data_IF_741517349147
#
_entry.id   IF_741517349147
#
_cell.length_a   1.000
_cell.length_b   1.000
_cell.length_c   1.000
_cell.angle_alpha   90.00
_cell.angle_beta   90.00
_cell.angle_gamma   90.00
#
_symmetry.space_group_name_H-M   'P 1'
#
loop_
_entity.id
_entity.type
_entity.pdbx_description
1 polymer ?
#
# COMPACT_ATOMS: atom_id res chain seq x y z
N UNK A 1 18.27 46.44 2.72
CA UNK A 1 18.07 44.83 2.01
C UNK A 1 16.67 44.86 1.21
N UNK A 2 16.93 44.48 0.14
CA UNK A 2 15.89 45.00 -0.99
C UNK A 2 14.85 43.69 -1.59
N UNK A 3 13.96 43.96 -1.33
CA UNK A 3 13.27 42.90 -1.54
C UNK A 3 13.12 41.61 -2.00
N UNK A 4 13.63 41.72 -3.29
CA UNK A 4 14.65 40.81 -4.33
C UNK A 4 15.24 39.63 -3.22
N UNK A 5 15.92 40.13 -2.90
CA UNK A 5 16.84 39.22 -1.41
C UNK A 5 16.31 38.44 -1.06
N UNK A 6 14.77 38.82 -0.12
CA UNK A 6 14.19 37.91 0.80
C UNK A 6 13.41 36.50 -0.29
N UNK A 7 13.19 37.18 -1.37
CA UNK A 7 12.08 36.28 -2.28
C UNK A 7 13.52 35.17 -2.83
N UNK A 8 14.57 35.78 -3.07
CA UNK A 8 15.65 34.23 -3.47
C UNK A 8 16.02 33.54 -2.30
N UNK A 9 15.68 34.28 -1.21
CA UNK A 9 16.33 33.32 0.01
C UNK A 9 15.52 32.34 0.12
N UNK A 10 14.13 32.81 -0.18
CA UNK A 10 13.06 31.59 0.22
C UNK A 10 13.05 30.69 -0.99
N UNK A 11 13.76 31.44 -2.11
CA UNK A 11 13.14 30.13 -3.41
C UNK A 11 14.69 28.59 -3.40
N UNK A 12 15.45 28.94 -2.52
CA UNK A 12 16.85 28.04 -2.11
C UNK A 12 16.72 27.58 -0.70
N UNK A 13 16.21 28.05 0.13
CA UNK A 13 15.95 26.99 1.53
C UNK A 13 14.51 25.77 0.83
N UNK A 14 13.98 26.04 0.00
CA UNK A 14 12.41 24.88 -0.14
C UNK A 14 13.50 23.58 -0.66
N UNK A 15 14.00 23.87 -1.70
CA UNK A 15 14.88 22.33 -2.02
C UNK A 15 15.79 21.74 -1.10
N UNK A 16 16.36 22.74 0.13
CA UNK A 16 17.84 22.60 1.34
C UNK A 16 16.14 21.46 1.74
N UNK A 17 15.56 21.69 1.87
CA UNK A 17 14.45 21.28 3.35
C UNK A 17 13.79 19.83 2.70
N UNK A 18 13.52 19.91 1.00
CA UNK A 18 13.12 18.87 0.59
C UNK A 18 14.11 17.94 0.94
N UNK A 19 15.48 17.63 0.50
CA UNK A 19 16.60 17.18 0.27
C UNK A 19 16.99 16.35 2.18
N UNK A 20 17.08 17.56 2.73
CA UNK A 20 16.66 17.17 4.58
C UNK A 20 15.97 15.95 4.85
N UNK A 21 14.54 16.45 4.60
CA UNK A 21 13.24 15.66 4.70
C UNK A 21 13.16 14.64 4.82
N UNK A 22 14.25 14.42 3.20
CA UNK A 22 13.89 13.48 2.28
C UNK A 22 15.22 12.17 3.07
N UNK A 23 16.63 12.75 3.45
CA UNK A 23 17.55 12.14 4.01
C UNK A 23 17.00 11.57 4.99
N UNK A 24 16.17 12.23 6.56
CA UNK A 24 15.31 11.74 7.42
C UNK A 24 14.58 10.30 7.61
N UNK A 25 13.97 10.63 6.08
CA UNK A 25 13.04 9.70 6.36
C UNK A 25 13.56 8.75 5.56
N UNK A 26 14.21 8.22 4.72
CA UNK A 26 15.66 7.40 4.39
C UNK A 26 16.03 6.41 5.17
N UNK A 27 16.72 7.74 5.79
CA UNK A 27 17.56 7.36 7.47
C UNK A 27 16.78 6.54 8.06
N UNK A 28 14.92 6.70 8.58
CA UNK A 28 14.40 5.55 9.62
C UNK A 28 14.04 4.49 8.40
N UNK A 29 13.81 4.74 7.16
CA UNK A 29 13.70 3.12 6.50
C UNK A 29 15.33 2.36 6.44
N UNK A 30 16.04 3.11 6.80
CA UNK A 30 17.74 2.47 6.76
C UNK A 30 18.27 2.03 7.85
N UNK A 31 18.64 3.51 8.40
CA UNK A 31 19.38 2.61 10.39
C UNK A 31 18.21 2.33 10.88
N UNK A 32 17.04 3.06 10.88
CA UNK A 32 16.14 3.02 11.79
C UNK A 32 15.43 1.64 11.32
N UNK A 33 15.17 1.35 10.53
CA UNK A 33 15.25 -0.50 10.40
C UNK A 33 16.13 -1.24 10.95
N UNK A 34 17.32 -1.02 11.35
CA UNK A 34 18.05 -1.69 11.67
C UNK A 34 18.72 -1.44 13.16
N UNK A 35 18.58 -0.67 13.51
CA UNK A 35 18.39 -0.47 14.91
C UNK A 35 16.97 -0.47 15.98
N UNK A 36 15.74 0.19 15.37
CA UNK A 36 14.96 0.23 16.14
C UNK A 36 14.10 -1.09 15.86
N UNK A 37 14.26 -1.59 14.78
CA UNK A 37 13.72 -2.75 14.37
C UNK A 37 13.82 -4.76 14.16
N UNK A 38 15.30 -4.02 13.94
CA UNK A 38 15.58 -5.37 13.64
C UNK A 38 15.85 -6.66 14.71
N UNK A 39 16.22 -6.24 16.03
CA UNK A 39 16.21 -6.78 17.56
C UNK A 39 15.12 -7.29 17.60
N UNK A 40 13.42 -6.52 17.16
CA UNK A 40 12.38 -7.21 17.46
C UNK A 40 12.03 -8.40 16.15
N UNK A 41 12.65 -8.09 15.08
CA UNK A 41 12.24 -9.14 14.29
C UNK A 41 13.21 -10.47 14.25
N UNK A 42 14.29 -10.21 15.17
CA UNK A 42 14.90 -11.39 15.66
C UNK A 42 14.53 -12.16 16.44
N UNK A 43 13.97 -11.48 17.45
CA UNK A 43 13.19 -11.79 18.81
C UNK A 43 11.77 -12.85 18.18
N UNK A 44 11.35 -11.96 17.70
CA UNK A 44 10.07 -12.68 16.95
C UNK A 44 10.32 -14.15 16.37
N UNK A 45 11.44 -13.97 15.62
CA UNK A 45 12.09 -15.46 14.99
C UNK A 45 12.39 -16.85 15.78
N UNK A 46 12.56 -16.00 16.83
CA UNK A 46 13.43 -16.84 17.78
C UNK A 46 12.20 -17.46 18.74
N UNK A 47 11.17 -16.33 19.68
CA UNK A 47 10.69 -16.40 20.44
C UNK A 47 8.90 -16.74 20.05
N UNK A 48 8.42 -16.45 19.19
CA UNK A 48 7.20 -16.63 18.70
C UNK A 48 6.00 -17.46 17.38
N UNK A 49 5.61 -17.96 18.02
CA UNK A 49 5.18 -19.41 17.36
C UNK A 49 4.55 -19.21 16.31
N UNK A 50 3.88 -17.97 16.14
CA UNK A 50 3.13 -17.67 14.89
C UNK A 50 4.20 -16.37 14.73
N UNK A 51 5.45 -16.30 13.95
CA UNK A 51 6.13 -15.89 12.80
C UNK A 51 5.45 -15.18 12.20
N UNK A 52 4.56 -15.17 11.11
CA UNK A 52 3.72 -14.30 10.16
C UNK A 52 2.98 -13.67 10.82
N UNK A 53 2.36 -14.18 11.62
CA UNK A 53 1.13 -12.25 13.07
C UNK A 53 2.57 -11.37 13.31
N UNK A 54 3.34 -12.26 13.83
CA UNK A 54 4.72 -11.50 14.75
C UNK A 54 5.28 -10.19 13.30
N UNK A 55 5.52 -11.16 12.62
CA UNK A 55 5.98 -9.90 11.31
C UNK A 55 5.39 -9.13 10.94
N UNK A 56 4.16 -9.49 10.58
CA UNK A 56 2.66 -8.49 10.00
C UNK A 56 2.74 -7.61 11.42
N UNK A 57 2.63 -8.09 12.46
CA UNK A 57 2.24 -6.64 13.08
C UNK A 57 3.61 -5.58 13.36
N UNK A 58 5.12 -6.12 13.43
CA UNK A 58 6.18 -5.19 12.74
C UNK A 58 6.02 -4.49 12.06
N UNK A 59 5.79 -4.99 10.80
CA UNK A 59 5.79 -4.05 9.89
C UNK A 59 4.92 -3.10 9.47
N UNK A 60 3.40 -3.52 9.97
CA UNK A 60 2.81 -2.74 10.03
C UNK A 60 2.93 -0.99 11.31
N UNK A 61 3.76 -1.33 12.19
CA UNK A 61 4.19 -0.54 13.54
C UNK A 61 5.50 -0.09 12.10
N UNK A 62 6.07 -0.72 12.00
CA UNK A 62 7.42 0.18 11.08
C UNK A 62 6.25 1.22 10.29
N UNK A 63 5.78 0.89 9.73
CA UNK A 63 5.49 1.72 8.35
C UNK A 63 4.14 2.83 9.47
N UNK A 64 3.48 2.76 10.37
CA UNK A 64 2.99 3.63 10.81
C UNK A 64 3.80 4.72 11.58
N UNK A 65 5.44 4.58 12.04
CA UNK A 65 6.31 5.44 12.45
C UNK A 65 6.75 5.73 11.13
N UNK A 66 6.87 5.61 10.31
CA UNK A 66 7.37 6.38 8.90
C UNK A 66 6.12 7.14 8.57
N UNK A 67 4.99 6.90 8.88
CA UNK A 67 4.22 7.68 8.37
C UNK A 67 3.64 8.84 9.64
N UNK A 68 4.09 8.27 10.46
CA UNK A 68 4.45 9.45 11.58
C UNK A 68 5.14 10.44 11.45
N UNK A 69 6.42 10.33 11.33
CA UNK A 69 7.43 11.10 10.74
C UNK A 69 7.35 11.87 9.75
N UNK A 70 6.30 11.31 8.57
CA UNK A 70 5.57 11.89 7.28
C UNK A 70 4.87 12.96 7.92
N UNK A 71 4.05 12.77 8.62
CA UNK A 71 2.60 14.19 8.99
C UNK A 71 3.58 14.75 9.43
N UNK A 72 4.54 14.60 10.62
CA UNK A 72 4.89 15.68 11.81
C UNK A 72 6.14 16.48 10.28
N UNK A 73 7.15 15.56 9.77
CA UNK A 73 7.72 16.64 8.92
C UNK A 73 7.38 17.60 7.28
N UNK A 74 5.86 16.85 7.11
CA UNK A 74 5.33 17.26 5.74
C UNK A 74 3.58 17.95 6.31
N UNK A 75 3.88 18.90 6.85
CA UNK A 75 3.00 19.32 7.32
C UNK A 75 1.64 20.05 6.28
N UNK A 76 2.51 19.93 5.21
CA UNK A 76 1.62 20.66 3.89
C UNK A 76 0.69 19.58 3.41
N UNK A 77 1.19 18.13 3.82
CA UNK A 77 0.15 17.30 3.46
C UNK A 77 -0.57 16.69 3.85
N UNK A 78 -1.83 17.02 3.93
CA UNK A 78 -3.23 16.21 4.80
C UNK A 78 -3.53 14.92 4.55
N UNK A 79 -4.15 14.30 5.35
CA UNK A 79 -4.62 12.83 5.52
C UNK A 79 -5.65 12.55 5.61
N UNK A 80 -6.39 11.98 4.60
CA UNK A 80 -7.47 12.00 4.27
C UNK A 80 -8.08 10.49 4.90
N UNK A 81 -8.20 9.57 5.34
CA UNK A 81 -8.48 7.95 5.28
C UNK A 81 -10.01 7.47 5.96
N UNK A 82 -10.42 6.88 5.05
CA UNK A 82 -12.02 7.07 5.61
C UNK A 82 -11.89 5.90 6.75
N UNK A 83 -12.77 6.08 7.97
CA UNK A 83 -12.88 5.23 8.96
C UNK A 83 -12.97 3.99 8.66
N UNK A 84 -14.16 3.75 7.73
CA UNK A 84 -14.61 1.96 7.94
C UNK A 84 -13.60 1.14 7.38
N UNK A 85 -11.92 1.97 6.95
CA UNK A 85 -11.17 1.01 6.77
C UNK A 85 -10.72 -0.12 8.04
N UNK A 86 -10.74 0.75 8.68
CA UNK A 86 -9.88 0.30 10.24
C UNK A 86 -11.27 -0.73 11.06
N UNK A 87 -12.12 -1.14 10.30
CA UNK A 87 -13.35 -2.30 10.16
C UNK A 87 -12.97 -3.42 9.20
N UNK A 88 -11.98 -3.14 8.28
CA UNK A 88 -12.16 -4.44 7.08
C UNK A 88 -11.31 -5.28 7.73
N UNK A 89 -11.57 -6.48 7.94
CA UNK A 89 -10.80 -8.19 8.35
C UNK A 89 -11.95 -8.99 7.25
N UNK A 90 -11.10 -9.90 7.23
CA UNK A 90 -11.14 -11.11 6.40
C UNK A 90 -11.33 -11.25 4.99
N UNK A 91 -10.69 -9.97 4.06
CA UNK A 91 -11.10 -9.38 3.02
C UNK A 91 -10.22 -9.39 1.66
N UNK A 92 -10.65 -9.98 0.92
CA UNK A 92 -9.93 -9.24 -0.67
C UNK A 92 -9.83 -8.33 -0.75
N UNK A 93 -8.71 -6.74 -0.56
CA UNK A 93 -8.77 -5.45 -0.56
C UNK A 93 -7.89 -5.35 -1.98
N UNK A 94 -8.66 -4.63 -2.80
CA UNK A 94 -8.57 -4.43 -4.43
C UNK A 94 -8.17 -3.03 -4.08
N UNK A 95 -6.94 -2.37 -4.53
CA UNK A 95 -6.72 -0.85 -5.01
C UNK A 95 -6.01 -0.65 -5.72
N UNK A 96 -6.22 0.68 -6.65
CA UNK A 96 -5.87 0.83 -7.33
C UNK A 96 -3.98 1.53 -7.32
N UNK A 97 -3.29 1.71 -8.02
CA UNK A 97 -1.65 2.09 -7.99
C UNK A 97 -1.32 3.18 -8.28
N UNK A 98 -0.44 3.88 -7.73
CA UNK A 98 -0.17 5.35 -7.98
C UNK A 98 1.45 6.20 -7.44
N UNK A 99 1.63 5.44 -6.46
CA UNK A 99 3.04 5.84 -5.49
C UNK A 99 3.13 4.55 -5.36
N UNK A 100 4.89 4.01 -4.89
CA UNK A 100 5.78 3.58 -3.77
C UNK A 100 4.75 3.35 -2.27
N UNK A 101 4.15 4.47 -2.14
CA UNK A 101 3.64 4.68 -1.06
C UNK A 101 2.05 3.98 -0.32
N UNK A 102 1.89 3.63 -1.78
CA UNK A 102 0.44 2.68 -1.49
C UNK A 102 0.64 1.75 -1.13
N UNK A 103 1.49 0.66 -1.41
CA UNK A 103 1.30 -0.68 -0.24
C UNK A 103 2.39 -0.60 0.90
N UNK A 104 2.61 0.01 1.16
CA UNK A 104 3.33 0.71 2.38
C UNK A 104 2.13 1.09 3.72
N UNK A 105 1.63 2.26 2.88
CA UNK A 105 0.39 2.86 3.30
C UNK A 105 -0.92 1.79 3.68
N UNK A 106 -0.89 0.52 3.06
CA UNK A 106 -1.78 -0.36 3.62
C UNK A 106 -1.13 -1.10 4.67
N UNK A 107 0.15 -1.76 4.33
CA UNK A 107 0.53 -2.42 5.46
C UNK A 107 0.07 -1.25 6.99
N UNK A 108 0.27 -0.62 7.01
CA UNK A 108 0.40 0.58 8.33
C UNK A 108 -1.19 0.75 8.84
N UNK A 109 -2.11 0.40 8.04
CA UNK A 109 -3.39 0.41 8.39
C UNK A 109 -4.07 -1.26 9.11
N UNK A 110 -3.29 -2.03 8.19
CA UNK A 110 -3.81 -3.46 8.04
C UNK A 110 -2.51 -4.33 9.13
N UNK A 111 -2.87 -4.54 10.43
CA UNK A 111 -2.06 -5.66 11.70
C UNK A 111 -2.15 -6.88 10.86
N UNK A 112 -3.13 -7.65 10.20
CA UNK A 112 -2.97 -8.84 9.77
C UNK A 112 -3.23 -8.89 8.23
N UNK A 113 -2.37 -8.99 7.31
CA UNK A 113 -1.89 -8.26 5.96
C UNK A 113 -1.26 -9.81 5.26
N UNK A 114 -1.41 -9.69 4.06
CA UNK A 114 -0.46 -10.41 2.65
C UNK A 114 -0.71 -9.24 1.78
N UNK A 115 0.25 -9.71 0.98
CA UNK A 115 0.03 -8.82 -0.72
C UNK A 115 1.26 -9.47 -1.39
N UNK A 116 0.26 -9.12 -2.76
CA UNK A 116 1.52 -9.54 -3.94
C UNK A 116 2.72 -8.91 -4.12
N UNK A 117 4.38 -9.52 -4.25
CA UNK A 117 5.54 -8.52 -4.32
C UNK A 117 6.10 -9.29 -5.55
N UNK A 118 6.91 -8.47 -6.10
CA UNK A 118 7.24 -8.83 -7.62
C UNK A 118 8.63 -10.01 -6.97
N UNK A 119 8.96 -10.93 -7.84
CA UNK A 119 9.52 -11.95 -7.23
C UNK A 119 10.78 -11.70 -6.94
N UNK A 120 11.09 -10.52 -7.95
CA UNK A 120 12.79 -9.95 -7.62
C UNK A 120 13.21 -9.90 -6.25
N UNK A 121 12.28 -9.18 -5.43
CA UNK A 121 12.12 -8.62 -4.23
C UNK A 121 12.47 -9.92 -3.40
N UNK A 122 11.71 -11.24 -3.35
CA UNK A 122 12.37 -12.51 -2.74
C UNK A 122 13.47 -12.66 -2.82
N UNK A 123 14.67 -12.42 -4.10
CA UNK A 123 15.96 -12.67 -4.42
C UNK A 123 16.92 -12.03 -3.77
N UNK A 124 16.45 -10.46 -2.90
CA UNK A 124 17.42 -10.04 -2.32
C UNK A 124 17.67 -10.43 -0.79
N UNK A 125 18.80 -10.75 -0.70
CA UNK A 125 19.26 -11.09 0.97
C UNK A 125 18.22 -10.68 1.96
N UNK A 126 18.27 -11.23 2.79
CA UNK A 126 17.72 -10.68 4.46
C UNK A 126 15.79 -10.16 3.74
N UNK A 127 15.45 -9.41 2.97
CA UNK A 127 15.00 -8.23 2.29
C UNK A 127 13.80 -9.82 2.13
N UNK A 128 14.29 -10.32 1.40
CA UNK A 128 13.45 -11.88 0.18
C UNK A 128 12.56 -12.37 1.45
N UNK A 129 13.91 -12.63 2.65
CA UNK A 129 13.21 -13.74 3.82
C UNK A 129 12.09 -12.92 4.59
N UNK A 130 12.56 -11.93 5.32
CA UNK A 130 11.58 -10.97 5.65
C UNK A 130 9.78 -11.34 4.71
N UNK A 131 9.71 -11.16 3.34
CA UNK A 131 8.74 -10.91 2.82
C UNK A 131 8.53 -11.88 2.69
N UNK A 132 8.90 -13.77 2.63
CA UNK A 132 8.31 -14.62 3.15
C UNK A 132 7.89 -14.98 4.36
N UNK A 133 8.71 -14.40 5.62
CA UNK A 133 7.89 -14.48 7.19
C UNK A 133 7.00 -13.91 7.30
N UNK A 134 6.80 -12.29 6.51
CA UNK A 134 5.16 -12.13 6.46
C UNK A 134 4.44 -12.46 5.95
N UNK A 135 4.25 -13.86 4.97
CA UNK A 135 3.10 -14.41 4.14
C UNK A 135 2.79 -13.69 3.38
N UNK A 136 3.55 -12.75 2.32
CA UNK A 136 3.78 -12.21 1.38
C UNK A 136 3.62 -13.41 0.33
N UNK A 137 3.13 -13.08 -1.41
CA UNK A 137 3.01 -14.13 -2.25
C UNK A 137 3.53 -13.26 -3.20
N UNK A 138 4.61 -14.45 -3.97
CA UNK A 138 5.52 -13.82 -5.15
C UNK A 138 4.27 -13.44 -6.33
N UNK A 139 4.93 -12.56 -7.47
CA UNK A 139 3.96 -12.21 -7.86
C UNK A 139 3.38 -13.01 -9.03
N UNK A 140 4.27 -13.85 -9.67
CA UNK A 140 4.03 -15.52 -10.63
C UNK A 140 4.55 -16.56 -10.00
N UNK A 141 3.80 -17.65 -10.28
CA UNK A 141 3.77 -18.63 -9.69
C UNK A 141 4.99 -19.71 -10.59
N UNK A 142 5.99 -18.99 -11.40
CA UNK A 142 6.80 -19.86 -11.94
C UNK A 142 8.38 -19.62 -11.34
N UNK A 143 9.25 -20.72 -11.65
CA UNK A 143 10.49 -20.75 -10.68
C UNK A 143 10.34 -21.67 -9.73
N UNK A 144 11.67 -20.96 -8.68
CA UNK A 144 12.05 -20.99 -7.72
C UNK A 144 10.98 -20.86 -6.43
N UNK A 145 9.77 -19.69 -6.86
CA UNK A 145 8.66 -19.21 -6.32
C UNK A 145 7.38 -20.20 -5.96
N UNK A 146 7.09 -21.36 -7.37
CA UNK A 146 5.97 -22.03 -7.27
C UNK A 146 5.58 -23.15 -5.93
N UNK A 147 6.53 -23.58 -5.06
CA UNK A 147 6.15 -23.84 -4.03
C UNK A 147 5.99 -22.98 -2.87
N UNK A 148 6.35 -21.57 -2.86
CA UNK A 148 5.99 -20.75 -2.10
C UNK A 148 4.60 -20.00 -2.30
N UNK A 149 3.97 -19.82 -3.58
CA UNK A 149 3.19 -19.68 -3.61
C UNK A 149 1.88 -20.58 -3.88
N UNK A 150 2.02 -21.71 -4.04
CA UNK A 150 1.18 -22.61 -3.25
C UNK A 150 0.81 -22.72 -2.18
N UNK A 151 0.93 -22.80 -1.73
CA UNK A 151 1.79 -22.72 -0.01
C UNK A 151 0.98 -21.88 0.45
N UNK A 152 1.26 -20.28 -0.34
CA UNK A 152 0.34 -19.30 0.48
C UNK A 152 -0.76 -18.91 -0.03
N UNK A 153 -1.57 -20.03 -1.30
CA UNK A 153 -2.71 -20.08 -1.81
C UNK A 153 -3.54 -20.97 -0.91
N UNK A 154 -2.92 -22.15 -0.51
CA UNK A 154 -3.69 -23.03 0.45
C UNK A 154 -4.09 -22.88 1.12
N UNK A 155 -3.16 -21.77 2.20
CA UNK A 155 -3.48 -21.26 3.67
C UNK A 155 -3.88 -19.87 3.65
N UNK A 156 -4.40 -19.35 2.52
CA UNK A 156 -5.83 -18.08 2.35
C UNK A 156 -6.89 -18.39 3.51
N UNK A 157 -7.90 -19.77 3.34
CA UNK A 157 -8.23 -19.76 3.87
C UNK A 157 -8.96 -19.36 5.59
N UNK A 158 -7.68 -20.20 6.33
CA UNK A 158 -7.52 -19.97 7.69
C UNK A 158 -6.83 -18.56 7.63
N UNK A 159 -6.38 -18.01 6.89
CA UNK A 159 -5.84 -16.63 6.86
C UNK A 159 -6.99 -15.71 7.03
N UNK A 160 -7.80 -15.71 6.13
CA UNK A 160 -8.56 -14.95 6.14
C UNK A 160 -9.97 -15.31 7.55
N UNK A 161 -9.82 -16.27 8.27
CA UNK A 161 -10.65 -16.86 8.76
C UNK A 161 -10.51 -16.07 10.48
N UNK A 162 -8.64 -16.27 10.43
CA UNK A 162 -8.44 -15.05 11.34
C UNK A 162 -8.28 -13.56 11.39
N UNK A 163 -9.34 -12.84 10.77
CA UNK A 163 -9.23 -11.67 9.85
C UNK A 163 -8.11 -11.01 8.99
N UNK A 164 -7.19 -11.75 8.77
CA UNK A 164 -6.36 -11.19 7.39
C UNK A 164 -6.91 -10.90 6.25
N UNK A 165 -6.21 -9.89 5.98
CA UNK A 165 -6.85 -9.15 4.61
C UNK A 165 -5.52 -9.39 3.32
N UNK A 166 -5.80 -9.62 2.13
CA UNK A 166 -4.59 -9.62 1.43
C UNK A 166 -5.18 -8.45 0.51
N UNK A 167 -4.79 -7.60 0.33
CA UNK A 167 -4.59 -6.26 0.02
C UNK A 167 -3.60 -6.44 -1.68
N UNK A 168 -4.15 -6.32 -2.82
CA UNK A 168 -3.89 -6.61 -4.35
C UNK A 168 -4.19 -5.09 -4.93
N UNK A 169 -2.84 -4.53 -5.66
CA UNK A 169 -3.05 -3.66 -6.45
C UNK A 169 -3.19 -4.86 -8.20
N UNK A 170 -4.64 -4.74 -9.00
CA UNK A 170 -4.85 -5.65 -9.52
C UNK A 170 -4.09 -5.37 -11.31
N UNK A 171 -3.91 -3.79 -11.14
CA UNK A 171 -3.25 -3.22 -12.46
C UNK A 171 -1.63 -4.21 -12.44
N UNK A 172 -0.77 -4.86 -11.66
CA UNK A 172 0.29 -5.20 -11.60
C UNK A 172 1.70 -4.41 -11.36
N UNK A 173 0.95 -3.00 -12.40
CA UNK A 173 2.14 -1.97 -12.04
C UNK A 173 1.12 -0.28 -11.69
N UNK A 174 2.21 0.24 -11.02
CA UNK A 174 1.69 1.76 -11.03
C UNK A 174 1.28 2.45 -11.99
N UNK A 175 0.07 3.19 -12.06
CA UNK A 175 -0.34 4.20 -12.78
C UNK A 175 0.56 5.39 -13.55
N UNK A 176 1.31 5.31 -14.46
CA UNK A 176 2.02 6.83 -14.58
C UNK A 176 0.71 8.09 -15.20
N UNK A 177 -0.60 7.87 -15.75
CA UNK A 177 -1.34 8.88 -16.14
C UNK A 177 -2.31 8.87 -15.20
N UNK A 178 -2.47 8.58 -14.10
CA UNK A 178 -3.61 8.42 -12.57
C UNK A 178 -4.82 8.03 -13.55
N UNK A 179 -4.82 7.28 -14.56
CA UNK A 179 -5.89 6.10 -14.92
C UNK A 179 -5.45 4.46 -14.95
N UNK A 180 -7.02 4.16 -14.16
CA UNK A 180 -7.01 2.43 -14.15
C UNK A 180 -6.42 2.02 -15.31
N UNK A 181 -5.50 1.19 -15.07
CA UNK A 181 -4.87 0.12 -16.20
C UNK A 181 -6.26 -1.09 -16.29
N UNK A 182 -5.44 -2.40 -17.16
CA UNK A 182 -6.32 -3.73 -17.23
C UNK A 182 -5.94 -4.44 -15.67
N UNK A 183 -7.21 -5.12 -15.51
CA UNK A 183 -6.53 -5.87 -14.00
C UNK A 183 -6.48 -7.35 -14.05
N UNK A 184 -5.63 -8.02 -13.16
CA UNK A 184 -5.18 -9.30 -13.39
C UNK A 184 -6.29 -9.61 -12.21
N UNK A 185 -6.87 -11.14 -12.74
CA UNK A 185 -7.89 -11.94 -12.22
C UNK A 185 -7.58 -12.36 -11.37
N UNK A 186 -6.30 -12.16 -10.73
CA UNK A 186 -5.58 -13.27 -9.12
C UNK A 186 -6.49 -12.93 -8.10
N UNK A 187 -6.68 -11.42 -7.98
CA UNK A 187 -7.65 -11.03 -6.51
C UNK A 187 -8.43 -11.55 -6.47
N UNK A 188 -9.55 -11.73 -7.77
CA UNK A 188 -10.89 -12.04 -7.74
C UNK A 188 -11.26 -13.47 -7.72
N UNK A 189 -10.64 -13.99 -8.35
CA UNK A 189 -10.17 -15.77 -8.41
C UNK A 189 -9.93 -15.82 -6.75
N UNK A 190 -8.60 -14.96 -5.72
CA UNK A 190 -8.97 -15.38 -4.24
C UNK A 190 -9.89 -15.41 -3.49
N UNK A 191 -10.46 -13.98 -3.86
CA UNK A 191 -11.51 -13.46 -3.40
C UNK A 191 -13.03 -14.95 -3.19
N UNK A 192 -12.96 -15.19 -4.76
CA UNK A 192 -14.28 -16.77 -4.97
C UNK A 192 -13.48 -17.77 -4.36
N UNK A 193 -12.93 -18.00 -4.47
CA UNK A 193 -12.04 -19.49 -3.95
C UNK A 193 -11.90 -19.79 -2.40
N UNK A 194 -12.11 -18.48 -2.01
CA UNK A 194 -12.21 -18.49 -0.29
C UNK A 194 -13.92 -17.65 0.36
N UNK A 195 -14.70 -17.49 -0.79
CA UNK A 195 -15.79 -17.37 -0.15
C UNK A 195 -15.55 -15.87 0.77
N UNK A 196 -14.59 -15.27 0.78
CA UNK A 196 -14.82 -13.87 1.40
C UNK A 196 -15.13 -12.73 0.20
N UNK A 197 -15.52 -11.56 0.82
CA UNK A 197 -15.83 -10.51 0.26
C UNK A 197 -14.54 -9.53 -0.33
N UNK A 198 -14.59 -8.75 -1.55
CA UNK A 198 -14.21 -7.87 -2.11
C UNK A 198 -14.41 -6.68 -1.53
N UNK A 199 -13.33 -5.79 -1.08
CA UNK A 199 -13.44 -4.32 -0.67
C UNK A 199 -12.35 -3.47 -1.94
N UNK A 200 -13.00 -2.70 -1.95
CA UNK A 200 -12.33 -1.59 -3.02
C UNK A 200 -11.90 -0.32 -2.50
N UNK A 201 -10.91 0.01 -2.58
CA UNK A 201 -10.41 0.99 -2.22
C UNK A 201 -9.78 1.93 -3.05
N UNK A 202 -9.43 3.42 -3.00
CA UNK A 202 -9.26 4.32 -3.90
C UNK A 202 -8.66 5.06 -3.45
N UNK A 203 -6.72 5.35 -3.48
CA UNK A 203 -5.86 5.94 -2.92
C UNK A 203 -5.33 6.90 -4.10
N UNK A 204 -5.33 8.10 -3.70
CA UNK A 204 -4.91 9.06 -4.83
C UNK A 204 -4.04 10.10 -3.86
N UNK A 205 -3.74 11.32 -5.06
CA UNK A 205 -2.05 11.81 -4.47
C UNK A 205 -0.99 11.55 -3.48
N UNK A 206 -1.05 9.88 -3.58
CA UNK A 206 0.47 9.84 -3.30
C UNK A 206 1.21 9.94 -3.50
N UNK A 207 1.50 10.20 -5.35
CA UNK A 207 2.64 9.95 -6.18
C UNK A 207 2.55 11.93 -6.11
N UNK A 208 1.68 12.64 -5.69
CA UNK A 208 2.48 13.85 -5.61
C UNK A 208 2.73 14.39 -4.30
N UNK A 209 3.10 13.51 -3.61
CA UNK A 209 4.11 13.29 -2.18
C UNK A 209 5.26 12.93 -2.48
N UNK A 210 5.46 11.35 -3.03
CA UNK A 210 6.10 11.03 -3.46
C UNK A 210 6.24 10.80 -5.26
N UNK A 211 6.92 11.29 -6.21
CA UNK A 211 6.50 11.39 -7.17
C UNK A 211 7.62 10.13 -8.31
N UNK A 212 6.89 9.39 -9.19
CA UNK A 212 7.48 7.85 -9.49
C UNK A 212 8.86 8.62 -10.25
N UNK A 213 10.06 7.84 -10.36
CA UNK A 213 11.55 8.69 -10.82
C UNK A 213 12.09 9.67 -9.86
N UNK A 214 11.23 9.95 -8.84
CA UNK A 214 11.96 11.41 -8.21
C UNK A 214 12.32 10.25 -6.65
N UNK A 215 13.87 11.04 -6.01
CA UNK A 215 14.31 10.39 -4.96
C UNK A 215 13.83 11.29 -3.88
N UNK A 216 13.11 12.38 -3.85
CA UNK A 216 13.12 13.47 -3.01
C UNK A 216 11.46 13.83 -2.65
N UNK A 217 11.03 13.62 -1.60
CA UNK A 217 9.54 13.85 -1.15
C UNK A 217 9.35 15.16 -1.45
N UNK A 218 8.14 15.29 -2.04
CA UNK A 218 7.54 17.01 -1.88
C UNK A 218 6.88 17.46 -0.87
N UNK A 219 7.93 18.60 -0.17
CA UNK A 219 7.13 18.61 0.89
C UNK A 219 6.89 20.09 0.95
N UNK A 220 6.90 20.55 -0.21
CA UNK A 220 6.40 22.25 -0.24
C UNK A 220 4.85 22.22 -0.96
N UNK A 221 4.85 21.89 -2.12
CA UNK A 221 3.77 21.27 -2.35
C UNK A 221 2.01 21.38 -1.38
N UNK A 222 0.96 22.35 -0.86
CA UNK A 222 -0.19 21.49 -0.68
C UNK A 222 -0.56 20.28 -0.86
N UNK A 223 -0.62 19.28 -0.28
CA UNK A 223 -1.64 18.25 -0.77
C UNK A 223 -2.32 17.48 0.32
N UNK A 224 -3.21 16.99 -0.23
CA UNK A 224 -4.04 15.75 0.35
C UNK A 224 -4.43 14.55 0.06
N UNK A 225 -3.35 13.49 0.44
CA UNK A 225 -3.34 12.09 0.09
C UNK A 225 -5.04 11.75 1.01
N UNK A 226 -5.92 10.93 0.11
CA UNK A 226 -7.39 10.36 0.52
C UNK A 226 -6.81 9.16 0.11
N UNK A 227 -8.26 8.08 0.92
CA UNK A 227 -7.69 6.82 1.06
C UNK A 227 -9.34 6.69 1.50
N UNK A 228 -9.94 6.32 0.21
CA UNK A 228 -11.68 6.08 0.40
C UNK A 228 -12.14 4.79 0.20
N UNK A 229 -12.92 3.71 0.84
CA UNK A 229 -13.64 2.93 0.45
C UNK A 229 -14.54 3.13 -0.24
N UNK A 230 -14.71 2.30 -1.73
CA UNK A 230 -15.61 2.90 -2.94
C UNK A 230 -16.50 1.87 -2.99
N UNK A 231 -16.40 0.60 -2.39
CA UNK A 231 -17.34 -0.46 -2.52
C UNK A 231 -17.05 -1.67 -1.84
N UNK A 232 -17.99 -2.45 -1.36
CA UNK A 232 -17.63 -4.11 -0.01
C UNK A 232 -18.94 -4.83 -1.12
N UNK A 233 -18.19 -6.10 -1.64
CA UNK A 233 -18.64 -6.67 -2.68
C UNK A 233 -19.15 -8.10 -1.69
N UNK A 234 -19.95 -8.21 -0.71
CA UNK A 234 -19.69 -9.53 0.16
C UNK A 234 -20.42 -10.78 -0.86
N UNK A 235 -19.80 -12.07 -0.40
CA UNK A 235 -20.60 -13.12 -0.94
C UNK A 235 -22.24 -13.71 -1.42
N UNK A 236 -22.91 -12.17 -0.77
CA UNK A 236 -23.92 -12.48 -0.84
C UNK A 236 -24.54 -11.13 -1.72
N UNK A 237 -23.77 -10.53 -1.98
CA UNK A 237 -23.92 -9.88 -3.20
C UNK A 237 -24.12 -10.61 -4.57
N UNK A 238 -25.38 -10.15 -5.62
CA UNK A 238 -25.64 -10.69 -6.55
C UNK A 238 -24.40 -10.69 -7.66
N UNK A 239 -23.34 -9.39 -7.78
CA UNK A 239 -22.64 -9.55 -8.51
C UNK A 239 -21.28 -10.41 -8.12
N UNK A 240 -20.98 -10.77 -7.02
CA UNK A 240 -20.06 -12.14 -6.68
C UNK A 240 -20.29 -12.90 -7.35
N UNK A 241 -21.49 -13.20 -8.19
CA UNK A 241 -21.77 -14.62 -9.10
C UNK A 241 -21.09 -13.71 -10.60
N UNK A 242 -21.25 -12.86 -10.89
CA UNK A 242 -20.85 -12.41 -12.28
C UNK A 242 -20.06 -13.29 -13.24
N UNK A 243 -19.91 -12.88 -14.44
CA UNK A 243 -18.65 -13.58 -14.88
C UNK A 243 -17.63 -13.00 -14.36
N UNK A 244 -16.31 -13.71 -14.01
CA UNK A 244 -14.90 -13.22 -13.97
C UNK A 244 -14.86 -11.63 -14.13
N UNK A 245 -14.79 -11.38 -15.61
CA UNK A 245 -14.98 -10.44 -16.76
C UNK A 245 -15.69 -9.43 -16.16
N UNK A 246 -16.69 -9.56 -15.65
CA UNK A 246 -17.81 -8.30 -15.52
C UNK A 246 -17.52 -7.57 -14.55
N UNK A 247 -17.31 -8.25 -13.22
CA UNK A 247 -17.01 -7.74 -11.87
C UNK A 247 -15.92 -7.26 -11.96
N UNK A 248 -14.97 -7.83 -12.20
CA UNK A 248 -13.85 -7.26 -12.71
C UNK A 248 -13.62 -5.57 -13.49
N UNK A 249 -14.72 -5.55 -14.39
CA UNK A 249 -14.78 -4.49 -14.83
C UNK A 249 -15.54 -3.52 -14.28
N UNK A 250 -17.17 -4.24 -13.40
CA UNK A 250 -17.66 -3.30 -12.95
C UNK A 250 -16.96 -2.44 -11.44
N UNK A 251 -16.09 -3.39 -10.87
CA UNK A 251 -15.13 -2.66 -9.86
C UNK A 251 -13.98 -1.81 -10.41
N UNK A 252 -13.46 -1.96 -11.67
CA UNK A 252 -12.43 -0.85 -12.70
C UNK A 252 -13.61 0.15 -13.11
N UNK A 253 -14.62 0.23 -13.26
CA UNK A 253 -15.79 1.33 -13.37
C UNK A 253 -15.75 2.03 -12.19
N UNK A 254 -16.10 1.54 -11.15
CA UNK A 254 -16.24 2.32 -10.03
C UNK A 254 -15.18 2.78 -9.57
N UNK A 255 -13.91 2.09 -9.65
CA UNK A 255 -12.75 3.10 -9.26
C UNK A 255 -12.37 4.11 -10.29
N UNK A 256 -12.59 4.08 -11.46
CA UNK A 256 -12.66 5.11 -12.87
C UNK A 256 -13.51 6.66 -12.42
N UNK A 257 -14.83 6.17 -11.92
CA UNK A 257 -15.49 7.24 -11.70
C UNK A 257 -15.44 8.01 -10.90
N UNK A 258 -14.88 7.21 -9.11
CA UNK A 258 -14.42 7.66 -8.09
C UNK A 258 -12.94 9.26 -8.45
N UNK A 259 -12.04 8.37 -9.20
CA UNK A 259 -11.28 9.16 -9.09
C UNK A 259 -11.66 10.47 -9.69
N UNK A 260 -12.26 10.07 -11.32
CA UNK A 260 -13.16 11.59 -11.98
C UNK A 260 -13.48 12.16 -10.94
N UNK A 261 -14.49 11.70 -10.26
CA UNK A 261 -15.48 12.82 -9.53
C UNK A 261 -14.63 13.69 -8.76
N UNK A 262 -13.55 12.82 -8.27
CA UNK A 262 -12.52 13.73 -7.18
C UNK A 262 -11.77 14.97 -8.02
N UNK A 263 -11.12 14.51 -9.63
CA UNK A 263 -10.91 15.69 -10.05
C UNK A 263 -11.46 16.86 -10.37
N UNK A 264 -13.00 16.71 -10.54
CA UNK A 264 -14.03 17.68 -10.81
C UNK A 264 -14.39 18.18 -9.51
N UNK A 265 -14.41 17.62 -8.62
CA UNK A 265 -14.81 18.36 -7.39
C UNK A 265 -13.40 19.06 -6.72
N UNK A 266 -12.01 19.12 -7.87
CA UNK A 266 -11.18 19.97 -7.25
C UNK A 266 -10.69 20.95 -8.40
N UNK A 267 -11.36 21.21 -9.51
CA UNK A 267 -11.82 22.03 -10.35
C UNK A 267 -12.60 22.73 -10.40
N UNK A 268 -13.26 22.93 -9.24
CA UNK A 268 -14.64 23.90 -9.12
C UNK A 268 -13.85 25.14 -8.18
N UNK A 269 -14.07 26.06 -8.38
CA UNK A 269 -13.47 27.75 -8.36
C UNK A 269 -13.82 28.03 -6.86
#
# INVERSE_FOLDING_TARGET
MTGTDRFRRQSMAGPVRDVWITVLLWSYFTAGFVVLFLPFYLMALILESNREKAFQRLNCSFYQGFFYMVRRLIPTCRWRIDPAIARISGSVVVCNHVSYLDPILLISLFARHRTVVKNRLFAIPLFGRMLALSGYLPATAGGRFGGLMIERIASMPGFFKDGGNLFIFPEGTRSRNRRIGRFSTGAFKVARNCNVPITVLCVQNTDRLFSPGRFSFNTREPNTVWLDVVDRIAPDDPRYDLPLADLMEDVRTRLTNKIAAAILSKGAP
#
